data_IF_087617429585
#
_entry.id   IF_087617429585
#
_cell.length_a   1.000
_cell.length_b   1.000
_cell.length_c   1.000
_cell.angle_alpha   90.00
_cell.angle_beta   90.00
_cell.angle_gamma   90.00
#
_symmetry.space_group_name_H-M   'P 1'
#
loop_
_entity.id
_entity.type
_entity.pdbx_description
1 polymer ?
#
# COMPACT_ATOMS: atom_id res chain seq x y z
N UNK A 1 -19.50 -29.87 -17.05
CA UNK A 1 -18.62 -29.56 -18.63
C UNK A 1 -18.75 -27.86 -19.21
N UNK A 2 -18.08 -27.20 -18.87
CA UNK A 2 -17.87 -25.84 -19.08
C UNK A 2 -18.81 -25.56 -17.50
N UNK A 3 -19.09 -24.07 -17.17
CA UNK A 3 -17.49 -22.97 -16.92
C UNK A 3 -16.54 -22.85 -16.21
N UNK A 4 -15.30 -23.50 -16.57
CA UNK A 4 -14.35 -23.28 -15.82
C UNK A 4 -13.70 -22.00 -16.84
N UNK A 5 -12.59 -20.80 -16.22
CA UNK A 5 -12.31 -20.06 -17.04
C UNK A 5 -12.87 -18.74 -16.71
N UNK A 6 -12.85 -17.84 -15.79
CA UNK A 6 -12.84 -16.52 -15.91
C UNK A 6 -12.03 -16.05 -14.49
N UNK A 7 -11.20 -17.04 -14.23
CA UNK A 7 -9.67 -16.33 -13.45
C UNK A 7 -8.99 -15.16 -13.71
N UNK A 8 -10.62 -14.18 -13.86
CA UNK A 8 -9.76 -12.54 -14.14
C UNK A 8 -8.58 -12.33 -13.09
N UNK A 9 -7.63 -12.61 -13.59
CA UNK A 9 -5.63 -12.19 -12.95
C UNK A 9 -6.40 -10.58 -13.21
N UNK A 10 -7.19 -9.70 -11.89
CA UNK A 10 -6.92 -8.40 -11.91
C UNK A 10 -5.56 -8.04 -11.45
N UNK A 11 -4.82 -8.09 -12.61
CA UNK A 11 -3.53 -7.17 -12.78
C UNK A 11 -4.29 -6.25 -13.20
N UNK A 12 -4.31 -5.52 -11.93
CA UNK A 12 -3.91 -3.67 -11.57
C UNK A 12 -2.97 -3.37 -12.26
N UNK A 13 -3.42 -2.45 -13.52
CA UNK A 13 -2.12 -1.78 -14.12
C UNK A 13 -1.38 -2.03 -13.06
N UNK A 14 0.04 -2.26 -13.00
CA UNK A 14 0.92 -1.42 -12.78
C UNK A 14 1.65 -0.01 -12.84
N UNK A 15 0.44 1.09 -12.98
CA UNK A 15 0.32 2.08 -13.30
C UNK A 15 1.96 2.60 -12.19
N UNK A 16 2.74 3.67 -12.52
CA UNK A 16 4.03 4.14 -12.24
C UNK A 16 4.07 4.20 -10.76
N UNK A 17 3.94 3.49 -9.70
CA UNK A 17 3.93 3.49 -8.66
C UNK A 17 5.56 4.00 -8.34
N UNK A 18 5.94 5.03 -8.07
CA UNK A 18 7.26 5.22 -7.78
C UNK A 18 7.41 4.74 -6.31
N UNK A 19 8.77 4.29 -6.34
CA UNK A 19 9.08 3.18 -6.00
C UNK A 19 11.03 3.39 -5.03
N UNK A 20 11.39 3.12 -3.92
CA UNK A 20 12.66 2.54 -3.70
C UNK A 20 13.62 2.09 -4.92
N UNK A 21 14.20 3.09 -5.66
CA UNK A 21 15.19 2.27 -6.45
C UNK A 21 16.65 1.27 -5.65
N UNK A 22 16.69 0.14 -6.00
CA UNK A 22 17.99 -0.43 -5.42
C UNK A 22 19.52 -0.18 -6.97
N UNK A 23 19.94 0.72 -6.17
CA UNK A 23 21.72 0.93 -7.55
C UNK A 23 22.53 0.34 -6.62
N UNK A 24 23.36 -0.01 -7.62
CA UNK A 24 24.64 -0.96 -7.56
C UNK A 24 25.42 0.59 -7.71
N UNK A 25 25.96 0.82 -6.69
CA UNK A 25 27.47 1.96 -6.73
C UNK A 25 28.18 2.32 -7.35
N UNK A 26 28.59 1.28 -8.28
CA UNK A 26 29.49 1.05 -8.97
C UNK A 26 29.12 1.35 -10.04
N UNK A 27 27.67 1.60 -10.31
CA UNK A 27 27.26 2.01 -11.84
C UNK A 27 27.00 3.69 -11.54
N UNK A 28 27.87 4.38 -10.49
CA UNK A 28 27.80 5.69 -10.05
C UNK A 28 28.54 6.66 -11.51
N UNK A 29 27.98 6.68 -12.55
CA UNK A 29 28.50 7.44 -13.47
C UNK A 29 28.43 9.21 -13.85
N UNK A 30 27.63 9.31 -12.89
CA UNK A 30 26.98 10.28 -12.60
C UNK A 30 28.02 11.39 -12.13
N UNK A 31 27.90 12.85 -12.27
CA UNK A 31 28.86 13.85 -11.76
C UNK A 31 27.93 15.23 -10.59
N UNK A 32 28.58 16.08 -10.29
CA UNK A 32 27.52 16.82 -9.49
C UNK A 32 26.81 18.22 -10.36
N UNK A 33 26.92 18.14 -11.38
CA UNK A 33 26.20 19.03 -12.23
C UNK A 33 24.83 18.12 -12.68
N UNK A 34 24.89 17.13 -12.78
CA UNK A 34 23.89 16.09 -13.18
C UNK A 34 23.85 14.60 -12.10
N UNK A 35 23.70 14.99 -11.02
CA UNK A 35 23.40 14.13 -9.86
C UNK A 35 21.98 12.85 -10.24
N UNK A 36 22.16 11.51 -9.57
CA UNK A 36 21.14 10.60 -9.78
C UNK A 36 19.88 11.78 -9.27
N UNK A 37 18.71 11.58 -9.74
CA UNK A 37 16.94 11.85 -8.95
C UNK A 37 17.04 10.24 -9.00
N UNK A 38 16.26 10.45 -7.64
CA UNK A 38 15.28 9.60 -6.92
C UNK A 38 14.58 9.78 -6.53
N UNK A 39 13.42 8.97 -6.06
CA UNK A 39 12.06 9.38 -4.91
C UNK A 39 12.91 8.73 -3.68
N UNK A 40 12.97 7.30 -4.01
CA UNK A 40 14.09 6.76 -2.52
C UNK A 40 14.92 5.94 -3.05
N UNK A 41 15.65 5.60 -2.77
CA UNK A 41 17.34 4.80 -2.67
C UNK A 41 17.84 3.88 -2.06
N UNK A 42 18.13 2.80 -2.07
CA UNK A 42 19.58 1.73 -1.34
C UNK A 42 20.31 1.75 -2.53
N UNK A 43 21.27 2.62 -1.72
CA UNK A 43 22.58 2.54 -2.60
C UNK A 43 23.54 1.14 -1.99
N UNK A 44 23.84 0.45 -2.49
CA UNK A 44 24.63 -1.08 -1.83
C UNK A 44 25.91 -1.18 -2.91
N UNK A 45 27.24 -1.32 -2.71
CA UNK A 45 28.51 -1.46 -3.30
C UNK A 45 28.96 -2.88 -2.31
N UNK A 46 29.20 -4.12 -3.37
CA UNK A 46 30.84 -4.96 -3.24
C UNK A 46 31.77 -4.89 -3.72
N UNK A 47 32.98 -4.00 -3.12
CA UNK A 47 34.07 -4.11 -4.33
C UNK A 47 35.77 -4.21 -3.24
N UNK A 48 36.31 -4.62 -4.15
CA UNK A 48 37.33 -5.03 -3.94
C UNK A 48 38.68 -4.66 -4.41
N UNK A 49 38.45 -3.64 -5.22
CA UNK A 49 39.30 -2.07 -5.83
C UNK A 49 38.70 -1.02 -5.85
N UNK A 50 39.20 -0.22 -5.76
CA UNK A 50 39.35 1.22 -6.61
C UNK A 50 38.48 2.38 -5.65
N UNK A 51 37.98 3.37 -6.05
CA UNK A 51 37.34 4.17 -5.76
C UNK A 51 35.88 4.34 -6.56
N UNK A 52 34.98 4.53 -5.83
CA UNK A 52 33.10 5.13 -6.09
C UNK A 52 33.15 6.68 -5.47
N UNK A 53 32.05 7.33 -6.44
CA UNK A 53 31.41 8.37 -5.51
C UNK A 53 30.69 8.44 -6.45
N UNK A 54 29.03 8.97 -5.86
CA UNK A 54 27.89 8.78 -6.42
C UNK A 54 27.18 10.20 -5.89
N UNK A 55 26.50 10.80 -6.44
CA UNK A 55 26.04 12.11 -6.48
C UNK A 55 24.29 12.45 -6.52
N UNK A 56 23.95 12.75 -5.59
CA UNK A 56 22.53 12.11 -5.18
C UNK A 56 21.28 13.50 -5.12
N UNK A 57 20.67 13.67 -5.30
CA UNK A 57 19.46 14.65 -4.69
C UNK A 57 17.86 14.16 -5.31
N UNK A 58 17.25 14.46 -4.26
CA UNK A 58 15.71 13.91 -4.43
C UNK A 58 15.40 14.77 -5.68
N UNK A 59 14.25 13.85 -6.16
CA UNK A 59 13.13 14.40 -6.50
C UNK A 59 12.33 15.81 -6.63
N UNK A 60 11.79 15.15 -5.14
CA UNK A 60 11.14 16.01 -4.10
C UNK A 60 12.04 17.85 -4.11
N UNK A 61 12.09 18.43 -4.47
CA UNK A 61 12.07 19.91 -4.26
C UNK A 61 11.92 20.72 -2.90
N UNK A 62 12.72 20.68 -1.85
CA UNK A 62 12.77 21.36 -0.67
C UNK A 62 12.43 20.37 0.32
N UNK A 63 12.88 19.16 0.15
CA UNK A 63 13.06 17.61 1.52
C UNK A 63 14.19 18.07 1.71
N UNK A 64 14.34 17.15 3.25
CA UNK A 64 15.17 17.12 3.73
C UNK A 64 15.78 15.66 3.14
N UNK A 65 17.06 15.19 3.30
CA UNK A 65 17.78 13.72 3.19
C UNK A 65 17.70 13.07 4.43
N UNK A 66 17.35 11.86 4.67
CA UNK A 66 17.68 11.09 6.15
C UNK A 66 18.77 9.95 5.29
N UNK A 67 19.71 9.36 5.69
CA UNK A 67 20.11 7.98 5.12
C UNK A 67 20.57 7.41 6.32
N UNK A 68 20.19 5.98 6.46
CA UNK A 68 20.29 4.82 6.80
C UNK A 68 21.52 3.78 6.56
N UNK A 69 22.47 3.76 7.52
CA UNK A 69 23.53 2.55 7.18
C UNK A 69 23.15 1.70 7.24
N UNK A 70 22.46 0.58 6.65
CA UNK A 70 22.25 -0.85 6.88
C UNK A 70 23.25 -1.84 6.67
N UNK A 71 24.21 -1.69 5.99
CA UNK A 71 25.90 -2.58 6.04
C UNK A 71 26.30 -1.48 6.46
N UNK A 72 27.36 -1.89 6.75
CA UNK A 72 29.29 -1.09 6.79
C UNK A 72 30.30 -1.89 7.24
N UNK A 73 31.07 -2.93 5.97
CA UNK A 73 31.94 -3.86 6.25
C UNK A 73 33.35 -3.17 5.55
N UNK A 74 34.23 -2.78 6.17
CA UNK A 74 35.87 -2.21 5.74
C UNK A 74 36.86 -3.04 6.28
N UNK A 75 37.20 -3.62 5.24
CA UNK A 75 38.44 -4.90 5.42
C UNK A 75 39.55 -4.33 4.52
N UNK A 76 40.91 -5.07 5.10
CA UNK A 76 42.16 -4.75 3.98
C UNK A 76 42.72 -3.62 4.47
N UNK A 77 43.74 -2.98 4.15
CA UNK A 77 44.24 -2.08 3.79
C UNK A 77 43.76 -0.49 3.99
N UNK A 78 42.68 -0.84 5.43
CA UNK A 78 41.98 0.84 6.05
C UNK A 78 41.18 1.35 5.14
N UNK A 79 39.89 0.89 4.29
CA UNK A 79 39.38 1.89 3.06
C UNK A 79 38.25 2.14 4.16
N UNK A 80 37.89 3.37 3.10
CA UNK A 80 37.14 4.66 3.59
C UNK A 80 35.92 5.18 3.22
N UNK A 81 35.26 5.25 3.91
CA UNK A 81 33.70 5.92 3.47
C UNK A 81 33.06 7.15 4.12
N UNK A 82 32.57 7.73 3.29
CA UNK A 82 32.35 9.03 3.91
C UNK A 82 30.78 9.49 2.84
N UNK A 83 29.74 10.05 3.96
CA UNK A 83 28.43 10.72 3.67
C UNK A 83 29.07 12.27 3.98
N UNK A 84 28.67 13.23 2.41
CA UNK A 84 28.86 14.46 2.61
C UNK A 84 27.48 15.27 2.02
N UNK A 85 27.17 16.06 2.81
CA UNK A 85 25.89 16.98 1.79
C UNK A 85 26.70 18.28 1.21
N UNK A 86 26.01 19.12 -0.03
CA UNK A 86 26.78 19.54 -0.89
C UNK A 86 25.79 20.44 -0.91
N UNK A 87 25.77 22.24 -1.68
CA UNK A 87 24.19 22.85 -2.48
C UNK A 87 24.66 23.11 -3.86
N UNK A 88 25.91 24.07 -3.51
CA UNK A 88 26.94 24.86 -4.42
C UNK A 88 28.03 23.91 -5.13
N UNK A 89 28.42 24.73 -6.57
CA UNK A 89 29.62 23.75 -7.09
C UNK A 89 30.45 25.25 -7.56
N UNK A 90 31.75 24.37 -7.65
CA UNK A 90 32.95 25.09 -8.33
C UNK A 90 33.34 24.19 -9.37
N UNK A 91 33.43 25.05 -10.78
CA UNK A 91 34.28 25.24 -11.40
C UNK A 91 35.80 24.93 -11.59
N UNK A 92 36.59 24.23 -11.56
CA UNK A 92 37.71 24.18 -11.76
C UNK A 92 38.45 23.67 -12.89
N UNK A 93 39.60 24.38 -13.90
CA UNK A 93 40.11 24.16 -15.35
C UNK A 93 41.43 23.24 -14.78
N UNK A 94 41.59 22.47 -15.32
CA UNK A 94 42.89 21.58 -15.71
C UNK A 94 43.44 22.17 -17.12
N UNK A 95 44.97 23.12 -17.06
CA UNK A 95 45.25 23.38 -17.97
C UNK A 95 45.77 22.79 -18.78
N UNK A 96 45.60 22.78 -20.13
CA UNK A 96 45.87 22.47 -21.38
C UNK A 96 47.87 21.86 -21.13
N UNK A 97 48.06 20.79 -22.04
CA UNK A 97 48.56 20.33 -21.95
C UNK A 97 49.09 19.51 -23.09
N UNK A 98 50.42 19.10 -23.76
CA UNK A 98 50.96 18.90 -25.11
C UNK A 98 50.09 18.16 -26.12
N UNK A 99 49.47 16.85 -25.06
CA UNK A 99 48.55 16.10 -25.93
C UNK A 99 47.30 15.94 -25.09
N UNK A 100 46.81 16.77 -24.30
CA UNK A 100 45.55 16.92 -23.48
C UNK A 100 44.59 18.38 -23.30
N UNK A 101 43.46 18.64 -24.10
CA UNK A 101 42.91 20.06 -23.87
C UNK A 101 42.54 20.19 -22.62
N UNK A 102 42.50 21.66 -22.15
CA UNK A 102 42.06 21.84 -20.89
C UNK A 102 40.50 21.51 -20.44
N UNK A 103 40.77 20.73 -19.46
CA UNK A 103 38.93 20.26 -18.51
C UNK A 103 38.55 21.04 -17.98
N UNK A 104 37.37 21.44 -17.71
CA UNK A 104 36.57 21.69 -16.88
C UNK A 104 35.78 20.87 -16.11
N UNK A 105 36.48 20.65 -14.59
CA UNK A 105 36.01 19.38 -13.66
C UNK A 105 34.73 20.48 -12.42
N UNK A 106 33.59 20.23 -12.28
CA UNK A 106 32.68 20.47 -11.46
C UNK A 106 32.35 19.82 -10.44
N UNK A 107 33.44 20.08 -9.04
CA UNK A 107 33.23 19.59 -7.63
C UNK A 107 32.31 20.59 -6.77
N UNK A 108 31.74 20.12 -5.97
CA UNK A 108 30.67 20.37 -4.57
C UNK A 108 32.28 21.53 -3.99
N UNK A 109 31.63 22.74 -4.14
CA UNK A 109 32.11 23.56 -3.33
C UNK A 109 32.29 24.18 -2.18
N UNK A 110 31.08 23.37 -1.52
CA UNK A 110 30.50 23.91 -0.04
C UNK A 110 30.24 22.15 0.70
N UNK A 111 31.10 21.03 0.39
CA UNK A 111 30.98 19.75 0.83
C UNK A 111 31.15 19.85 2.55
N UNK A 112 30.23 19.78 2.99
CA UNK A 112 29.93 19.17 4.56
C UNK A 112 30.21 17.53 4.71
N UNK A 113 30.95 17.25 5.60
CA UNK A 113 31.09 15.68 5.84
C UNK A 113 30.60 15.18 6.92
N UNK A 114 29.21 14.23 6.62
CA UNK A 114 28.49 14.38 7.76
C UNK A 114 29.26 12.71 8.22
N UNK A 115 29.73 11.80 7.40
CA UNK A 115 29.94 10.43 8.07
C UNK A 115 31.56 10.44 7.52
N UNK A 116 32.28 9.90 8.56
CA UNK A 116 33.53 9.43 7.92
C UNK A 116 33.83 8.00 8.55
N UNK A 117 33.67 7.33 8.10
CA UNK A 117 34.35 5.81 8.60
C UNK A 117 35.29 5.10 7.80
N UNK A 118 36.06 4.39 8.40
CA UNK A 118 37.01 3.69 8.45
C UNK A 118 36.98 2.12 8.65
N UNK A 119 37.72 0.86 8.40
CA UNK A 119 38.15 -0.01 9.14
C UNK A 119 38.34 -0.07 10.76
N UNK A 120 38.35 1.08 11.49
CA UNK A 120 38.45 1.28 13.06
C UNK A 120 37.51 1.75 13.30
N UNK A 121 36.42 2.03 12.66
CA UNK A 121 34.98 2.89 13.35
C UNK A 121 34.12 2.43 12.49
N UNK A 122 33.96 1.60 11.51
CA UNK A 122 32.63 1.48 10.61
C UNK A 122 31.73 0.71 11.37
N UNK A 123 31.51 -0.26 12.68
CA UNK A 123 30.50 -0.76 13.38
C UNK A 123 30.10 0.05 14.08
N UNK A 124 30.85 1.69 14.21
CA UNK A 124 29.69 3.22 15.47
C UNK A 124 28.54 3.30 13.69
N UNK A 125 28.48 3.02 13.08
CA UNK A 125 27.85 3.53 12.21
C UNK A 125 26.90 2.86 11.45
N UNK A 126 26.70 1.68 11.75
CA UNK A 126 25.89 0.77 11.27
C UNK A 126 24.57 0.99 12.06
N UNK A 127 23.53 1.22 11.21
CA UNK A 127 21.76 0.91 11.73
C UNK A 127 21.75 2.74 12.27
N UNK A 128 22.73 3.49 12.13
CA UNK A 128 22.57 4.94 12.57
C UNK A 128 21.96 5.60 11.33
N UNK A 129 20.61 6.98 11.64
CA UNK A 129 20.35 7.58 10.44
C UNK A 129 21.32 8.86 10.58
N UNK A 130 21.30 9.33 9.73
CA UNK A 130 21.67 10.68 9.46
C UNK A 130 21.23 11.69 8.58
N UNK A 131 21.21 12.42 8.99
CA UNK A 131 20.01 14.03 8.15
C UNK A 131 20.76 14.88 7.80
N UNK A 132 20.51 15.88 6.41
CA UNK A 132 21.22 16.96 6.05
C UNK A 132 20.51 17.60 6.88
N UNK A 133 21.34 18.79 7.17
CA UNK A 133 21.22 20.12 8.18
C UNK A 133 20.66 21.22 7.27
N UNK A 134 19.88 21.09 6.32
CA UNK A 134 18.79 21.95 5.84
C UNK A 134 18.24 21.25 4.66
N UNK A 135 16.95 21.65 3.98
CA UNK A 135 16.27 21.10 2.88
C UNK A 135 17.06 21.55 1.86
N UNK A 136 16.85 20.73 0.76
CA UNK A 136 17.23 21.28 -0.84
C UNK A 136 19.09 20.73 -1.20
N UNK A 137 19.45 19.75 0.20
CA UNK A 137 20.93 20.03 0.23
C UNK A 137 20.71 18.45 -0.83
N UNK A 138 21.84 18.04 -1.57
CA UNK A 138 22.50 17.12 -2.42
C UNK A 138 23.68 15.99 -1.64
N UNK A 139 23.71 14.78 -1.57
CA UNK A 139 24.41 14.07 -0.97
C UNK A 139 25.61 13.74 -1.88
N UNK A 140 26.97 13.48 -1.71
CA UNK A 140 27.86 13.16 -2.28
C UNK A 140 28.24 11.79 -1.42
N UNK A 141 28.51 10.43 -2.09
CA UNK A 141 28.50 9.16 -1.57
C UNK A 141 30.05 9.22 -1.70
N UNK A 142 31.17 8.91 -1.01
CA UNK A 142 32.70 8.22 -1.81
C UNK A 142 32.96 7.29 -0.75
N UNK A 143 32.97 6.13 -1.34
CA UNK A 143 33.73 4.95 -1.13
C UNK A 143 35.06 4.52 -1.72
N UNK A 144 35.96 4.35 -0.41
CA UNK A 144 37.71 3.74 -1.30
C UNK A 144 38.12 2.88 -0.69
N UNK A 145 37.69 1.98 -1.73
CA UNK A 145 38.27 0.26 -1.19
C UNK A 145 39.61 -0.02 -0.65
N UNK A 146 40.37 1.07 -1.18
CA UNK A 146 42.16 0.88 -0.35
C UNK A 146 43.23 -0.34 -0.99
N UNK A 147 42.29 -1.63 -1.36
CA UNK A 147 43.38 -2.56 -0.96
C UNK A 147 43.02 -3.56 -2.80
N UNK A 148 43.43 -4.79 -2.55
CA UNK A 148 43.60 -5.59 -3.78
C UNK A 148 43.50 -7.14 -2.84
N UNK A 149 42.31 -7.60 -2.68
CA UNK A 149 42.09 -8.93 -2.65
C UNK A 149 41.15 -9.18 -1.29
N UNK A 150 41.25 -8.35 -0.32
CA UNK A 150 39.77 -8.04 0.36
C UNK A 150 38.68 -7.23 -0.20
N UNK A 151 37.11 -7.89 0.07
CA UNK A 151 35.98 -7.09 -0.38
C UNK A 151 35.83 -6.61 1.15
N UNK A 152 35.33 -5.13 0.21
CA UNK A 152 34.63 -4.01 1.36
C UNK A 152 33.60 -4.09 0.73
N UNK A 153 32.42 -3.76 1.71
CA UNK A 153 30.90 -3.54 1.19
C UNK A 153 30.08 -2.51 2.23
N UNK A 154 29.10 -1.65 1.28
CA UNK A 154 28.19 -0.64 2.29
C UNK A 154 27.14 -1.07 1.68
N UNK A 155 25.94 -0.75 2.58
CA UNK A 155 24.44 -0.42 2.00
C UNK A 155 23.72 0.36 2.93
N UNK A 156 23.08 1.53 2.05
CA UNK A 156 22.63 3.04 2.90
C UNK A 156 20.91 2.71 2.44
N UNK A 157 19.94 2.99 2.74
CA UNK A 157 19.06 3.49 2.44
C UNK A 157 19.00 4.94 2.60
N UNK A 158 18.05 5.93 1.27
CA UNK A 158 18.19 7.27 1.12
C UNK A 158 17.12 7.71 1.24
N UNK A 159 16.40 8.02 2.07
CA UNK A 159 14.85 8.65 1.65
C UNK A 159 14.71 10.15 1.90
N UNK A 160 13.74 10.87 1.21
CA UNK A 160 13.60 12.30 1.58
C UNK A 160 12.62 12.57 2.49
N UNK A 161 12.68 13.34 3.07
CA UNK A 161 11.17 13.64 3.99
C UNK A 161 11.09 15.12 4.37
N UNK A 162 10.01 15.37 4.54
CA UNK A 162 9.60 16.81 5.06
C UNK A 162 9.18 16.96 6.08
N UNK A 163 9.75 17.93 7.31
CA UNK A 163 9.17 18.05 8.10
C UNK A 163 7.88 18.69 8.36
N UNK A 164 6.52 17.98 9.07
CA UNK A 164 5.50 18.39 9.36
C UNK A 164 5.34 19.09 10.30
N UNK A 165 4.50 20.21 10.53
CA UNK A 165 3.53 20.32 11.95
C UNK A 165 3.27 19.01 12.48
N UNK A 166 3.78 19.35 14.22
CA UNK A 166 4.36 17.92 14.70
C UNK A 166 3.10 17.06 15.08
N UNK A 167 1.69 16.94 14.30
CA UNK A 167 0.66 16.10 14.03
C UNK A 167 0.32 15.57 12.41
N UNK A 168 0.23 16.85 11.93
CA UNK A 168 0.35 16.31 10.09
C UNK A 168 0.69 16.96 9.15
N UNK A 169 1.31 15.93 8.52
CA UNK A 169 1.59 15.81 7.16
C UNK A 169 1.12 16.86 6.16
N UNK A 170 1.62 17.11 4.99
CA UNK A 170 0.99 17.51 3.61
C UNK A 170 -0.05 16.76 3.29
N UNK A 171 -1.14 16.67 1.91
CA UNK A 171 -1.41 15.64 1.26
C UNK A 171 -0.34 14.65 0.65
N UNK A 172 -1.31 13.55 0.08
CA UNK A 172 -0.02 12.53 -0.45
C UNK A 172 1.43 12.02 0.25
N UNK A 173 1.10 12.29 1.46
CA UNK A 173 2.80 11.85 2.72
C UNK A 173 2.05 11.02 3.83
N UNK A 174 3.26 10.34 3.85
CA UNK A 174 2.89 9.33 5.27
C UNK A 174 3.64 9.73 6.26
N UNK A 175 2.87 10.00 7.58
CA UNK A 175 3.78 10.16 8.79
C UNK A 175 4.34 8.98 9.97
N UNK A 176 5.79 9.20 9.93
CA UNK A 176 6.75 7.92 10.23
C UNK A 176 6.26 8.05 12.36
N UNK A 177 5.97 7.01 12.32
CA UNK A 177 5.63 6.45 13.86
C UNK A 177 6.49 7.24 15.31
N UNK A 178 7.96 6.53 14.85
CA UNK A 178 8.39 7.26 16.03
C UNK A 178 8.98 8.83 15.65
N UNK A 179 9.49 9.20 14.63
CA UNK A 179 9.82 10.36 14.23
C UNK A 179 8.44 11.40 13.64
N UNK A 180 7.25 11.84 14.21
CA UNK A 180 5.74 12.08 14.38
C UNK A 180 6.12 13.53 13.41
N UNK A 181 7.14 14.42 13.26
CA UNK A 181 7.80 15.44 12.35
C UNK A 181 8.17 15.00 11.09
N UNK A 182 8.77 13.63 10.73
CA UNK A 182 8.70 13.12 9.51
C UNK A 182 8.07 12.46 8.63
N UNK A 183 7.80 13.23 7.45
CA UNK A 183 6.50 13.32 6.08
C UNK A 183 7.44 12.38 5.36
N UNK A 184 7.49 11.57 4.74
CA UNK A 184 7.78 10.81 3.60
C UNK A 184 6.74 10.97 2.62
N UNK A 185 6.86 10.89 0.87
CA UNK A 185 5.99 10.56 0.54
C UNK A 185 5.45 9.10 0.28
N UNK A 186 3.88 9.33 -0.14
CA UNK A 186 3.09 8.21 -0.05
C UNK A 186 3.49 7.00 -1.22
N UNK A 187 4.56 7.57 -1.89
CA UNK A 187 4.83 6.75 -3.15
C UNK A 187 5.70 5.57 -2.34
N UNK A 188 6.54 6.25 -2.09
CA UNK A 188 7.63 5.19 -0.95
C UNK A 188 7.29 4.39 0.16
N UNK A 189 5.74 4.09 -0.12
CA UNK A 189 5.64 3.41 1.41
C UNK A 189 4.42 1.81 1.04
N UNK A 190 4.76 0.99 1.87
CA UNK A 190 4.35 -0.62 1.34
C UNK A 190 4.63 -0.76 0.07
N UNK A 191 6.40 -0.75 -0.01
CA UNK A 191 7.60 -0.73 -1.06
C UNK A 191 8.26 -1.74 -0.94
N UNK A 192 8.27 -2.13 0.13
CA UNK A 192 9.15 -3.46 0.39
C UNK A 192 10.77 -2.64 1.46
N UNK A 193 10.68 -1.57 1.78
CA UNK A 193 12.01 -0.69 2.20
C UNK A 193 11.45 -0.07 3.24
N UNK A 194 12.06 0.05 4.29
CA UNK A 194 11.91 0.69 5.95
C UNK A 194 12.25 1.95 5.26
N UNK A 195 11.57 3.23 4.93
CA UNK A 195 11.98 4.21 4.63
C UNK A 195 11.63 5.04 5.65
N UNK A 196 10.80 5.15 6.69
CA UNK A 196 10.80 5.79 8.21
C UNK A 196 11.69 5.09 9.20
N UNK A 197 12.46 4.30 9.23
CA UNK A 197 13.52 3.35 9.57
C UNK A 197 12.78 3.14 11.34
N UNK A 198 11.72 2.93 11.02
CA UNK A 198 10.73 2.24 12.43
C UNK A 198 9.75 0.86 11.98
N UNK A 199 9.78 1.03 10.39
CA UNK A 199 8.90 -0.32 9.68
C UNK A 199 7.61 0.09 9.57
N UNK A 200 6.66 1.25 9.95
CA UNK A 200 5.91 1.99 10.22
C UNK A 200 4.89 2.35 8.81
N UNK A 201 5.55 2.39 8.05
CA UNK A 201 5.37 2.78 6.38
C UNK A 201 5.20 1.18 5.67
N UNK A 202 6.00 0.02 5.99
CA UNK A 202 5.47 -1.22 5.62
C UNK A 202 4.51 -2.19 6.54
N UNK A 203 3.89 -1.52 7.24
CA UNK A 203 3.16 -1.99 7.91
C UNK A 203 1.86 -2.53 7.48
N UNK A 204 1.56 -3.75 7.00
CA UNK A 204 0.76 -4.60 6.96
C UNK A 204 -0.79 -3.84 6.77
N UNK A 205 -1.53 -3.14 7.74
CA UNK A 205 -2.17 -2.51 7.93
C UNK A 205 -3.10 -1.45 7.09
N UNK A 206 -1.88 -1.02 6.53
CA UNK A 206 -1.26 -0.07 5.58
C UNK A 206 -1.68 -0.55 4.09
N UNK A 207 -0.89 -1.55 3.78
CA UNK A 207 -0.67 -1.74 2.46
C UNK A 207 -1.39 -2.91 1.92
N UNK A 208 -2.53 -3.05 3.37
CA UNK A 208 -4.32 -3.22 2.43
C UNK A 208 -4.25 -2.28 1.95
N UNK A 209 -4.50 -2.29 0.27
CA UNK A 209 -4.61 -1.10 0.19
C UNK A 209 -5.56 -0.17 -0.04
N UNK A 210 -5.80 0.91 -0.75
CA UNK A 210 -7.41 1.97 -0.46
C UNK A 210 -7.84 2.15 -1.44
N UNK A 211 -9.11 2.23 -1.38
CA UNK A 211 -9.98 2.55 -2.32
C UNK A 211 -10.72 3.91 -1.45
N UNK A 212 -10.60 4.54 -2.21
CA UNK A 212 -11.22 5.76 -2.01
C UNK A 212 -10.54 6.45 -0.58
N UNK A 213 -9.51 6.64 -0.39
CA UNK A 213 -8.92 6.58 1.03
C UNK A 213 -9.88 6.06 2.76
N UNK A 214 -10.46 5.03 2.10
CA UNK A 214 -10.64 4.04 3.18
C UNK A 214 -9.88 2.67 2.70
N UNK A 215 -9.41 1.98 3.45
CA UNK A 215 -8.23 0.67 3.57
C UNK A 215 -9.27 -0.06 3.64
N UNK A 216 -9.16 -1.09 2.42
CA UNK A 216 -10.01 -2.39 2.54
C UNK A 216 -10.62 -3.03 3.52
N UNK A 217 -10.02 -3.28 4.50
CA UNK A 217 -10.90 -3.99 5.63
C UNK A 217 -12.24 -3.19 5.83
N UNK A 218 -12.09 -1.80 6.10
CA UNK A 218 -13.28 -1.46 6.29
C UNK A 218 -14.22 -0.84 4.89
N UNK A 219 -13.75 -1.02 4.13
CA UNK A 219 -14.46 -1.32 2.79
C UNK A 219 -14.92 -2.70 2.66
N UNK A 220 -14.82 -3.75 2.84
CA UNK A 220 -15.32 -4.98 3.01
C UNK A 220 -16.17 -5.21 4.29
N UNK A 221 -16.19 -4.43 5.79
CA UNK A 221 -17.18 -4.47 6.60
C UNK A 221 -18.51 -3.62 5.69
N UNK A 222 -18.35 -2.43 5.31
CA UNK A 222 -19.17 -1.62 4.69
C UNK A 222 -20.13 -2.43 3.96
N UNK A 223 -19.25 -3.29 3.03
CA UNK A 223 -20.51 -3.87 2.12
C UNK A 223 -21.13 -5.12 2.64
N UNK A 224 -20.38 -5.67 3.65
CA UNK A 224 -21.02 -6.85 4.39
C UNK A 224 -22.17 -6.64 5.40
N UNK A 225 -21.91 -5.38 5.43
CA UNK A 225 -23.15 -4.49 6.67
C UNK A 225 -24.42 -4.10 5.87
N UNK A 226 -23.56 -3.67 4.82
CA UNK A 226 -24.75 -2.85 3.53
C UNK A 226 -25.59 -4.78 3.08
N UNK A 227 -25.14 -5.83 2.95
CA UNK A 227 -25.62 -6.77 2.56
C UNK A 227 -26.53 -7.13 3.54
N UNK A 228 -25.84 -7.04 4.56
CA UNK A 228 -26.87 -7.49 5.76
C UNK A 228 -28.08 -6.91 5.99
N UNK A 229 -28.43 -5.71 6.16
CA UNK A 229 -29.43 -4.15 5.96
C UNK A 229 -30.48 -4.63 4.58
N UNK A 230 -29.70 -5.17 3.62
CA UNK A 230 -30.68 -5.35 2.25
C UNK A 230 -31.49 -7.05 2.58
N UNK A 231 -30.43 -7.89 3.26
CA UNK A 231 -31.12 -8.79 3.81
C UNK A 231 -32.07 -8.88 4.41
N UNK A 232 -32.02 -7.75 6.09
CA UNK A 232 -33.55 -7.55 6.85
C UNK A 232 -34.56 -7.05 5.73
N UNK A 233 -34.49 -5.64 5.14
CA UNK A 233 -35.67 -5.27 4.02
C UNK A 233 -36.36 -6.13 3.49
N UNK A 234 -35.45 -7.38 2.99
CA UNK A 234 -36.33 -8.09 1.97
C UNK A 234 -36.86 -9.04 2.77
N UNK A 235 -36.42 -9.91 3.79
CA UNK A 235 -36.95 -10.64 4.94
C UNK A 235 -38.64 -9.74 5.50
N UNK A 236 -37.90 -8.38 6.20
CA UNK A 236 -38.94 -7.84 6.42
C UNK A 236 -40.37 -7.88 5.00
N UNK A 237 -39.81 -7.69 4.15
CA UNK A 237 -40.70 -7.05 3.25
C UNK A 237 -41.69 -8.34 2.74
N UNK A 238 -40.89 -9.64 2.56
CA UNK A 238 -41.28 -10.87 2.56
C UNK A 238 -42.25 -10.88 3.38
N UNK A 239 -42.08 -11.07 4.89
CA UNK A 239 -42.91 -10.94 6.02
C UNK A 239 -44.12 -9.95 6.04
N UNK A 240 -43.70 -9.00 5.83
CA UNK A 240 -44.91 -8.21 5.64
C UNK A 240 -46.14 -8.43 4.43
N UNK A 241 -45.44 -9.10 3.15
CA UNK A 241 -46.20 -8.79 2.24
C UNK A 241 -47.14 -10.73 2.41
N UNK A 242 -46.67 -11.75 2.92
CA UNK A 242 -46.94 -12.43 3.84
C UNK A 242 -48.51 -12.66 4.89
N UNK A 243 -48.06 -11.47 5.57
CA UNK A 243 -49.12 -11.02 6.62
C UNK A 243 -50.24 -10.34 6.48
N UNK A 244 -50.00 -9.76 5.05
CA UNK A 244 -51.12 -9.09 4.16
C UNK A 244 -51.69 -9.79 3.28
N UNK A 245 -51.55 -10.90 2.35
CA UNK A 245 -51.82 -11.99 2.05
C UNK A 245 -52.56 -12.44 2.80
N UNK A 246 -52.17 -13.19 4.45
CA UNK A 246 -52.87 -14.34 5.30
C UNK A 246 -54.03 -12.91 5.73
N UNK A 247 -53.78 -11.80 5.83
CA UNK A 247 -54.87 -10.71 6.28
C UNK A 247 -55.91 -10.62 5.39
N UNK A 248 -55.26 -10.58 3.96
CA UNK A 248 -56.38 -10.42 2.75
C UNK A 248 -57.24 -12.12 2.53
N UNK A 249 -56.85 -13.48 3.26
CA UNK A 249 -57.05 -14.82 3.20
C UNK A 249 -58.33 -14.36 4.29
N UNK A 250 -58.14 -14.16 5.23
CA UNK A 250 -58.89 -13.99 6.13
C UNK A 250 -60.31 -12.95 6.07
N UNK A 251 -60.19 -12.24 5.28
CA UNK A 251 -61.11 -11.45 4.96
C UNK A 251 -61.89 -11.86 3.99
N UNK A 252 -62.22 -12.81 3.52
CA UNK A 252 -63.30 -13.68 2.69
C UNK A 252 -63.56 -14.33 3.02
N UNK A 253 -65.16 -14.54 3.38
CA UNK A 253 -66.28 -14.93 3.95
C UNK A 253 -66.46 -16.39 3.53
N UNK A 254 -66.84 -17.80 4.33
CA UNK A 254 -66.63 -18.90 3.49
C UNK A 254 -68.01 -18.90 2.90
N UNK A 255 -67.59 -19.57 1.80
CA UNK A 255 -69.38 -19.72 0.72
C UNK A 255 -69.87 -20.54 1.24
N UNK A 256 -70.65 -20.57 2.34
CA UNK A 256 -71.57 -22.29 2.51
C UNK A 256 -72.04 -22.75 1.27
N UNK A 257 -71.47 -23.82 0.77
CA UNK A 257 -72.19 -24.46 -0.19
C UNK A 257 -73.49 -25.18 0.24
N UNK A 258 -74.59 -24.51 -0.16
CA UNK A 258 -76.12 -24.86 0.12
C UNK A 258 -76.69 -26.06 -0.29
N UNK A 259 -75.57 -27.13 -1.17
CA UNK A 259 -75.90 -27.91 -1.49
C UNK A 259 -76.65 -29.61 -0.97
N UNK A 260 -75.96 -29.29 0.63
CA UNK A 260 -76.03 -30.63 1.28
C UNK A 260 -77.28 -30.86 2.21
N UNK A 261 -78.06 -29.75 2.43
CA UNK A 261 -79.35 -29.80 2.96
C UNK A 261 -80.58 -30.52 1.96
N UNK A 262 -80.69 -30.66 0.65
CA UNK A 262 -81.28 -31.03 -0.41
C UNK A 262 -81.52 -32.81 -0.20
N UNK A 263 -80.74 -33.49 0.33
CA UNK A 263 -80.47 -34.92 0.57
C UNK A 263 -80.72 -35.62 1.57
N UNK A 264 -82.04 -35.15 2.30
CA UNK A 264 -82.41 -35.66 3.33
C UNK A 264 -84.26 -35.47 2.99
N UNK A 265 -84.85 -35.02 2.33
CA UNK A 265 -85.70 -34.65 2.26
C UNK A 265 -87.10 -36.04 1.61
N UNK A 266 -86.50 -37.12 1.60
CA UNK A 266 -86.80 -38.03 0.50
C UNK A 266 -86.19 -39.68 1.20
N UNK A 267 -87.28 -40.47 1.24
CA UNK A 267 -87.47 -41.71 2.14
C UNK A 267 -88.21 -41.42 3.89
N UNK A 268 -89.18 -42.07 4.21
CA UNK A 268 -90.00 -43.28 3.82
C UNK A 268 -91.18 -43.27 4.40
N UNK A 269 -92.12 -44.03 3.17
CA UNK A 269 -93.43 -44.34 3.74
C UNK A 269 -93.74 -45.52 4.09
N UNK A 270 -94.45 -45.44 5.22
CA UNK A 270 -94.89 -47.22 5.97
C UNK A 270 -96.79 -47.08 5.31
N UNK A 271 -97.07 -48.29 4.72
CA UNK A 271 -98.28 -48.72 4.07
C UNK A 271 -98.78 -49.72 5.23
N UNK A 272 -100.22 -49.37 5.26
CA UNK A 272 -101.22 -50.28 5.86
C UNK A 272 -102.31 -50.88 5.15
N UNK A 273 -103.10 -52.01 5.67
CA UNK A 273 -103.51 -53.08 4.37
C UNK A 273 -105.17 -52.84 3.82
N UNK A 274 -105.47 -53.60 2.86
CA UNK A 274 -106.59 -53.20 2.65
C UNK A 274 -108.48 -53.76 3.20
N UNK A 275 -109.15 -54.04 2.74
CA UNK A 275 -110.45 -54.08 3.52
C UNK A 275 -111.38 -55.27 3.12
N UNK A 276 -112.33 -55.01 4.08
CA UNK A 276 -113.68 -56.19 3.96
C UNK A 276 -114.80 -55.94 3.32
N UNK A 277 -114.99 -56.36 2.97
CA UNK A 277 -116.06 -56.10 1.70
C UNK A 277 -117.82 -56.05 2.16
N UNK A 278 -118.77 -55.43 1.83
CA UNK A 278 -120.08 -56.17 2.13
C UNK A 278 -120.88 -55.49 3.24
N UNK A 279 -122.02 -55.13 3.16
CA UNK A 279 -123.55 -55.34 2.26
C UNK A 279 -124.29 -54.62 2.27
N UNK A 280 -125.54 -54.47 1.16
CA UNK A 280 -126.97 -54.15 0.98
C UNK A 280 -127.68 -53.37 2.39
N UNK A 281 -128.77 -52.91 2.23
CA UNK A 281 -129.57 -53.01 1.31
C UNK A 281 -130.33 -51.48 1.52
N UNK A 282 -131.73 -50.75 0.44
CA UNK A 282 -132.31 -51.26 -1.06
C UNK A 282 -130.96 -50.89 -1.73
#
# INVERSE_FOLDING_TARGET
MFVLLILFSLHLPSGIYSRTEYVNAIECFQNPQNPIRFDSVVLASESARGSIKCYLVSTHNGYYLSVRINKLDLKGNCPTFTISEYSALMINEIPESENFPAISISEPSDANQLVKATCNNSARFVNTVIQTSMPARKLMIKFDSADVGQVSSFEITVTPYYLGSSFNCPADHFRCFNTRDHCIPDSITCDGVDNCFDNSDESNYLCTGRIGNLPLPLFIILVIVGILFLLALITGAAIYLRRRHLHKQRAKPEVIDMNILRGQAAVQEPLMPPPPVSKQTI
#
